data_IF_150188946493
#
_entry.id   IF_150188946493
#
_cell.length_a   1.000
_cell.length_b   1.000
_cell.length_c   1.000
_cell.angle_alpha   90.00
_cell.angle_beta   90.00
_cell.angle_gamma   90.00
#
_symmetry.space_group_name_H-M   'P 1'
#
loop_
_entity.id
_entity.type
_entity.pdbx_description
1 polymer ?
#
# COMPACT_ATOMS: atom_id res chain seq x y z
N UNK A 1 -16.27 8.30 -5.14
CA UNK A 1 -15.25 8.93 -6.69
C UNK A 1 -14.04 9.61 -5.44
N UNK A 2 -13.05 9.00 -6.16
CA UNK A 2 -11.48 9.54 -5.71
C UNK A 2 -11.30 10.55 -6.29
N UNK A 3 -11.21 12.00 -5.42
CA UNK A 3 -11.58 13.28 -6.75
C UNK A 3 -10.09 14.13 -7.31
N UNK A 4 -8.93 13.06 -7.34
CA UNK A 4 -7.77 13.20 -7.66
C UNK A 4 -7.64 12.34 -8.93
N UNK A 5 -8.33 12.89 -9.90
CA UNK A 5 -8.25 11.85 -11.03
C UNK A 5 -6.51 11.68 -11.70
N UNK A 6 -5.99 10.60 -11.06
CA UNK A 6 -4.73 10.00 -11.93
C UNK A 6 -5.48 8.71 -12.95
N UNK A 7 -4.31 8.16 -13.57
CA UNK A 7 -4.64 6.82 -14.20
C UNK A 7 -4.79 5.70 -13.04
N UNK A 8 -6.29 5.41 -12.95
CA UNK A 8 -6.62 4.23 -12.35
C UNK A 8 -6.73 2.88 -12.81
N UNK A 9 -6.37 2.59 -13.99
CA UNK A 9 -5.26 1.12 -14.42
C UNK A 9 -4.67 0.37 -13.49
N UNK A 10 -3.55 1.63 -12.61
CA UNK A 10 -2.94 0.92 -11.84
C UNK A 10 -3.38 0.18 -10.48
N UNK A 11 -4.55 0.09 -9.92
CA UNK A 11 -5.42 0.01 -9.17
C UNK A 11 -5.96 -1.61 -8.83
N UNK A 12 -5.80 -2.43 -10.01
CA UNK A 12 -6.00 -3.85 -10.29
C UNK A 12 -4.82 -4.60 -9.64
N UNK A 13 -5.06 -6.05 -9.22
CA UNK A 13 -4.07 -6.82 -9.22
C UNK A 13 -3.26 -6.86 -10.36
N UNK A 14 -2.00 -7.44 -10.33
CA UNK A 14 -1.13 -7.91 -11.21
C UNK A 14 -1.62 -8.75 -12.33
N UNK A 15 -2.06 -9.55 -11.75
CA UNK A 15 -2.63 -11.27 -12.21
C UNK A 15 -3.57 -11.20 -13.62
N UNK A 16 -4.33 -10.06 -13.28
CA UNK A 16 -5.61 -10.08 -14.20
C UNK A 16 -7.01 -10.92 -13.37
N UNK A 17 -6.91 -11.19 -12.31
CA UNK A 17 -7.87 -12.46 -12.37
C UNK A 17 -9.66 -11.36 -12.10
N UNK A 18 -9.75 -10.45 -11.78
CA UNK A 18 -10.55 -9.01 -12.24
C UNK A 18 -10.79 -9.33 -13.32
N UNK A 19 -10.24 -9.25 -14.45
CA UNK A 19 -10.85 -9.19 -16.01
C UNK A 19 -10.27 -8.23 -16.79
N UNK A 20 -9.14 -7.92 -15.66
CA UNK A 20 -8.23 -6.49 -16.69
C UNK A 20 -6.82 -6.96 -15.27
N UNK A 21 -5.27 -6.86 -16.14
CA UNK A 21 -4.79 -7.04 -14.99
C UNK A 21 -3.93 -5.44 -14.64
N UNK A 22 -3.88 -5.05 -13.53
CA UNK A 22 -2.92 -3.51 -13.28
C UNK A 22 -1.54 -3.70 -13.72
N UNK A 23 -1.01 -2.45 -12.89
CA UNK A 23 0.53 -2.06 -13.45
C UNK A 23 1.24 -3.16 -12.75
N UNK A 24 2.09 -3.64 -13.56
CA UNK A 24 3.80 -4.11 -13.55
C UNK A 24 4.21 -3.37 -11.72
N UNK A 25 5.01 -4.05 -11.49
CA UNK A 25 5.60 -3.76 -10.19
C UNK A 25 6.96 -2.87 -10.71
N UNK A 26 7.26 -3.06 -12.47
CA UNK A 26 8.16 -2.08 -12.72
C UNK A 26 7.42 -0.55 -12.86
N UNK A 27 6.86 -0.94 -13.60
CA UNK A 27 5.22 0.13 -13.95
C UNK A 27 4.90 0.96 -12.58
N UNK A 28 5.10 0.97 -11.91
CA UNK A 28 4.61 1.17 -10.22
C UNK A 28 5.56 1.77 -9.55
N UNK A 29 6.71 1.10 -9.78
CA UNK A 29 8.26 1.91 -9.41
C UNK A 29 8.43 2.85 -10.34
N UNK A 30 8.38 3.01 -11.80
CA UNK A 30 8.27 4.12 -12.43
C UNK A 30 7.51 5.15 -12.01
N UNK A 31 6.11 5.22 -12.11
CA UNK A 31 5.72 6.11 -11.38
C UNK A 31 5.37 6.81 -9.75
N UNK A 32 6.03 5.87 -9.16
CA UNK A 32 6.25 5.93 -8.16
C UNK A 32 7.82 6.91 -7.84
N UNK A 33 8.57 7.33 -9.10
CA UNK A 33 9.65 8.37 -9.20
C UNK A 33 8.68 9.25 -9.35
N UNK A 34 7.54 9.51 -9.74
CA UNK A 34 7.18 11.08 -10.31
C UNK A 34 6.76 11.75 -8.27
N UNK A 35 6.79 10.91 -7.69
CA UNK A 35 5.50 11.04 -6.02
C UNK A 35 7.14 10.98 -4.94
N UNK A 36 7.93 11.54 -5.39
CA UNK A 36 9.44 11.11 -4.72
C UNK A 36 10.02 9.75 -4.41
N UNK A 37 9.83 9.22 -5.53
CA UNK A 37 11.05 8.18 -6.09
C UNK A 37 10.82 6.80 -5.76
N UNK A 38 11.31 6.05 -6.65
CA UNK A 38 11.00 3.91 -6.17
C UNK A 38 11.32 3.52 -4.91
N UNK A 39 10.59 3.12 -4.06
CA UNK A 39 11.09 1.94 -3.10
C UNK A 39 11.31 0.60 -3.52
N UNK A 40 12.62 0.22 -3.73
CA UNK A 40 13.35 -0.78 -4.50
C UNK A 40 13.43 -2.04 -3.09
N UNK A 41 14.09 -1.49 -1.97
CA UNK A 41 14.03 -2.62 -0.92
C UNK A 41 13.10 -2.05 0.65
N UNK A 42 12.50 -3.07 1.24
CA UNK A 42 12.24 -3.09 2.94
C UNK A 42 12.89 -3.92 3.81
N UNK A 43 14.00 -3.38 4.60
CA UNK A 43 14.39 -3.63 5.85
C UNK A 43 13.47 -3.96 6.94
N UNK A 44 12.53 -3.30 7.61
CA UNK A 44 11.98 -3.19 8.79
C UNK A 44 10.61 -3.07 8.00
N UNK A 45 9.77 -3.30 9.17
CA UNK A 45 8.63 -2.47 9.27
C UNK A 45 7.66 -2.53 10.79
N UNK A 46 7.25 -1.28 11.34
CA UNK A 46 7.11 -0.72 12.31
C UNK A 46 5.46 -0.37 12.30
N UNK A 47 4.39 -0.88 13.01
CA UNK A 47 3.36 -0.30 13.45
C UNK A 47 3.17 0.10 14.78
N UNK A 48 2.33 1.25 14.73
CA UNK A 48 2.27 1.75 15.94
C UNK A 48 0.36 2.26 16.30
N UNK A 49 -0.05 1.67 16.80
CA UNK A 49 -1.45 1.43 17.35
C UNK A 49 -1.84 2.63 18.27
N UNK A 50 -3.64 3.10 17.77
CA UNK A 50 -3.64 4.10 18.59
C UNK A 50 -4.48 3.60 19.72
N UNK A 51 -4.69 4.34 20.77
CA UNK A 51 -5.55 3.99 22.01
C UNK A 51 -7.48 4.26 21.48
N UNK A 52 -7.66 4.49 20.44
CA UNK A 52 -8.90 4.13 19.56
C UNK A 52 -9.26 3.06 19.21
N UNK A 53 -8.46 2.00 19.22
CA UNK A 53 -8.42 0.49 18.98
C UNK A 53 -8.19 0.44 17.29
N UNK A 54 -7.52 1.38 16.78
CA UNK A 54 -7.57 1.37 15.13
C UNK A 54 -5.72 1.33 15.02
N UNK A 55 -5.07 0.89 14.04
CA UNK A 55 -3.86 1.40 13.48
C UNK A 55 -3.17 2.74 13.26
N UNK A 56 -2.53 3.64 13.99
CA UNK A 56 -2.35 5.05 13.41
C UNK A 56 -1.90 4.98 12.28
N UNK A 57 -0.16 4.35 12.29
CA UNK A 57 0.66 4.50 11.57
C UNK A 57 1.20 3.03 10.96
N UNK A 58 1.43 2.71 10.27
CA UNK A 58 2.56 1.87 9.25
C UNK A 58 3.93 2.69 8.82
N UNK A 59 5.32 2.31 9.32
CA UNK A 59 6.12 2.43 9.03
C UNK A 59 7.17 1.71 8.45
N UNK A 60 7.86 1.87 7.02
CA UNK A 60 8.62 1.24 6.76
C UNK A 60 9.78 1.76 6.51
N UNK A 61 10.64 0.81 6.91
CA UNK A 61 12.44 1.50 6.51
C UNK A 61 12.68 0.57 5.40
N UNK A 62 13.40 1.80 4.54
CA UNK A 62 13.39 1.30 3.28
C UNK A 62 14.94 1.78 2.76
N UNK A 63 15.14 1.28 1.48
CA UNK A 63 16.63 1.98 0.51
C UNK A 63 16.50 3.64 0.48
N UNK A 64 15.66 4.18 0.99
CA UNK A 64 15.24 5.84 0.65
C UNK A 64 15.24 6.68 2.30
N UNK A 65 15.41 5.87 3.37
CA UNK A 65 14.84 6.26 4.53
C UNK A 65 13.41 5.45 4.80
N UNK A 66 12.67 6.11 6.31
CA UNK A 66 11.67 5.71 6.15
C UNK A 66 10.05 6.56 5.60
N UNK A 67 9.43 5.53 5.62
CA UNK A 67 8.40 5.83 4.85
C UNK A 67 7.41 5.17 5.86
N UNK A 68 6.79 6.81 6.10
CA UNK A 68 5.22 6.37 7.33
C UNK A 68 4.09 6.81 6.30
N UNK A 69 3.38 6.04 6.59
CA UNK A 69 2.21 5.89 6.26
C UNK A 69 0.82 5.66 7.27
N UNK A 70 -0.28 6.74 7.27
CA UNK A 70 -1.32 6.39 8.10
C UNK A 70 -2.10 5.48 8.07
N UNK A 71 -2.18 4.39 9.07
CA UNK A 71 -2.97 3.25 8.99
C UNK A 71 -4.47 3.55 8.09
N UNK A 72 -5.09 4.45 7.86
CA UNK A 72 -6.24 4.96 7.21
C UNK A 72 -6.04 4.47 6.47
N UNK A 73 -4.90 5.39 5.34
CA UNK A 73 -4.40 5.00 3.88
C UNK A 73 -4.08 3.68 3.76
N UNK A 74 -3.07 3.43 4.23
CA UNK A 74 -2.74 1.61 4.39
C UNK A 74 -3.91 0.97 3.88
N UNK A 75 -4.78 0.80 5.04
CA UNK A 75 -6.35 0.10 5.08
C UNK A 75 -7.21 0.38 3.54
N UNK A 76 -6.78 1.72 3.11
CA UNK A 76 -7.89 1.93 1.75
C UNK A 76 -6.95 1.00 0.99
N UNK A 77 -6.00 1.82 0.42
CA UNK A 77 -4.52 1.20 -0.52
C UNK A 77 -4.45 -0.29 -0.58
N UNK A 78 -4.16 -1.24 0.44
CA UNK A 78 -4.39 -2.86 0.75
C UNK A 78 -5.37 -3.17 0.20
N UNK A 79 -6.39 -2.88 0.86
CA UNK A 79 -7.59 -3.40 0.44
C UNK A 79 -8.06 -3.54 -0.92
N UNK A 80 -8.19 -1.88 -1.91
CA UNK A 80 -8.47 -1.61 -3.27
C UNK A 80 -7.43 -2.62 -3.91
N UNK A 81 -6.27 -3.22 -3.70
CA UNK A 81 -5.48 -4.33 -4.24
C UNK A 81 -4.99 -5.29 -4.30
N UNK A 82 -6.05 -5.76 -2.90
CA UNK A 82 -5.86 -6.91 -2.37
C UNK A 82 -6.41 -8.13 -2.81
N UNK A 83 -5.39 -9.14 -3.60
CA UNK A 83 -5.61 -10.33 -4.26
C UNK A 83 -6.62 -12.04 -3.50
N UNK A 84 -7.62 -11.82 -4.21
CA UNK A 84 -8.17 -12.57 -4.29
C UNK A 84 -9.15 -12.23 -2.75
N UNK A 85 -9.15 -11.34 -2.30
CA UNK A 85 -10.40 -11.21 -1.82
C UNK A 85 -9.99 -11.23 -0.01
N UNK A 86 -8.44 -11.25 0.37
CA UNK A 86 -8.09 -11.32 1.58
C UNK A 86 -7.63 -9.68 1.65
N UNK A 87 -8.82 -9.60 2.10
CA UNK A 87 -8.83 -7.64 2.68
C UNK A 87 -8.82 -7.54 4.15
N UNK A 88 -8.03 -6.40 4.51
CA UNK A 88 -8.60 -6.01 5.91
C UNK A 88 -9.56 -6.22 6.41
N UNK A 89 -10.40 -6.47 7.52
CA UNK A 89 -11.72 -6.59 7.93
C UNK A 89 -11.71 -5.06 9.12
N UNK A 90 -10.95 -4.92 9.39
CA UNK A 90 -10.95 -4.06 10.94
C UNK A 90 -9.59 -2.71 9.79
N UNK A 91 -9.93 -1.58 10.61
CA UNK A 91 -9.05 -0.59 11.07
C UNK A 91 -7.53 -0.83 12.10
N UNK A 92 -7.80 -1.84 12.72
CA UNK A 92 -6.86 -2.70 14.03
C UNK A 92 -6.26 -4.15 13.07
N UNK A 93 -5.17 -3.67 12.64
CA UNK A 93 -4.24 -4.65 11.99
C UNK A 93 -2.54 -4.42 12.53
N UNK A 94 -1.98 -5.64 11.80
CA UNK A 94 -0.74 -5.64 12.24
C UNK A 94 0.45 -6.28 10.30
N UNK A 95 1.18 -5.65 10.80
CA UNK A 95 2.56 -5.91 9.57
C UNK A 95 3.34 -6.47 9.91
N UNK A 96 4.06 -7.52 9.59
CA UNK A 96 5.22 -8.20 9.89
C UNK A 96 6.33 -8.91 8.49
N UNK A 97 7.16 -8.34 8.60
CA UNK A 97 8.47 -8.81 7.76
C UNK A 97 9.08 -9.50 8.34
N UNK A 98 8.96 -10.80 7.60
CA UNK A 98 9.73 -12.53 7.94
C UNK A 98 11.41 -12.17 7.05
#
# INVERSE_FOLDING_TARGET
MYANGGDASGIFPTDGCLGQAGWSTDRMAQEAEKYGGKVMSVSSVRVNHGSDGITNQVIFSTNRGEVTISGTNFYKAFNLRAPGAIHLTSGLFNIERK
#
